data_IF_754299126552
#
_entry.id   IF_754299126552
#
_cell.length_a   1.000
_cell.length_b   1.000
_cell.length_c   1.000
_cell.angle_alpha   90.00
_cell.angle_beta   90.00
_cell.angle_gamma   90.00
#
_symmetry.space_group_name_H-M   'P 1'
#
loop_
_entity.id
_entity.type
_entity.pdbx_description
1 polymer ?
#
# COMPACT_ATOMS: atom_id res chain seq x y z
N UNK A 1 -24.31 -36.90 15.39
CA UNK A 1 -24.56 -35.60 15.74
C UNK A 1 -23.14 -34.85 16.15
N UNK A 2 -22.43 -35.00 15.18
CA UNK A 2 -21.43 -33.80 15.21
C UNK A 2 -20.69 -33.11 14.29
N UNK A 3 -21.64 -32.71 13.46
CA UNK A 3 -21.34 -32.08 11.92
C UNK A 3 -21.92 -30.34 12.84
N UNK A 4 -23.00 -30.14 13.37
CA UNK A 4 -23.54 -28.62 13.70
C UNK A 4 -22.76 -28.01 13.97
N UNK A 5 -21.49 -28.44 15.15
CA UNK A 5 -20.49 -27.31 15.33
C UNK A 5 -19.61 -26.59 14.94
N UNK A 6 -19.23 -27.25 13.55
CA UNK A 6 -17.85 -26.69 12.59
C UNK A 6 -18.56 -25.18 11.93
N UNK A 7 -20.21 -25.23 11.42
CA UNK A 7 -20.43 -24.19 10.85
C UNK A 7 -20.26 -22.94 11.23
N UNK A 8 -21.02 -22.92 13.00
CA UNK A 8 -21.14 -21.79 14.11
C UNK A 8 -19.87 -21.13 14.08
N UNK A 9 -18.91 -22.09 14.08
CA UNK A 9 -17.34 -21.68 14.31
C UNK A 9 -16.83 -20.88 13.57
N UNK A 10 -17.06 -21.04 12.29
CA UNK A 10 -16.62 -20.50 11.40
C UNK A 10 -17.40 -19.34 11.02
N UNK A 11 -18.77 -19.34 11.15
CA UNK A 11 -19.34 -17.67 11.12
C UNK A 11 -18.85 -16.83 12.46
N UNK A 12 -18.34 -17.20 13.50
CA UNK A 12 -17.45 -16.93 14.27
C UNK A 12 -16.36 -16.31 13.82
N UNK A 13 -15.21 -17.16 13.56
CA UNK A 13 -13.85 -16.59 13.01
C UNK A 13 -13.99 -15.52 11.95
N UNK A 14 -14.87 -15.62 10.94
CA UNK A 14 -14.91 -14.89 9.76
C UNK A 14 -16.06 -13.20 10.42
N UNK A 15 -16.42 -13.33 11.32
CA UNK A 15 -16.93 -12.48 11.96
C UNK A 15 -15.88 -11.66 12.78
N UNK A 16 -15.13 -11.94 13.64
CA UNK A 16 -14.03 -11.73 14.31
C UNK A 16 -13.08 -11.57 13.39
N UNK A 17 -12.42 -11.90 12.01
CA UNK A 17 -11.42 -11.36 11.09
C UNK A 17 -12.09 -10.00 10.55
N UNK A 18 -13.80 -9.90 9.90
CA UNK A 18 -14.09 -8.61 9.54
C UNK A 18 -14.35 -7.85 10.92
N UNK A 19 -14.32 -8.23 12.12
CA UNK A 19 -14.13 -6.82 13.40
C UNK A 19 -12.67 -6.40 13.92
N UNK A 20 -11.86 -7.05 13.46
CA UNK A 20 -10.67 -6.91 13.70
C UNK A 20 -10.18 -5.92 12.44
N UNK A 21 -10.58 -6.31 11.08
CA UNK A 21 -9.89 -5.35 9.75
C UNK A 21 -10.71 -4.11 9.94
N UNK A 22 -12.14 -4.03 10.56
CA UNK A 22 -13.13 -2.84 10.54
C UNK A 22 -11.93 -1.90 11.51
N UNK A 23 -11.72 -2.52 12.43
CA UNK A 23 -11.44 -1.76 13.58
C UNK A 23 -9.61 -0.97 13.26
N UNK A 24 -9.23 -2.05 12.88
CA UNK A 24 -7.73 -1.67 12.09
C UNK A 24 -7.96 0.00 10.83
N UNK A 25 -8.77 -0.52 10.18
CA UNK A 25 -9.87 0.74 9.38
C UNK A 25 -9.78 2.19 9.60
N UNK A 26 -11.13 2.44 10.65
CA UNK A 26 -11.33 2.69 11.81
C UNK A 26 -10.13 3.88 12.47
N UNK A 27 -9.39 2.98 12.80
CA UNK A 27 -7.96 3.79 13.45
C UNK A 27 -7.12 4.24 12.59
N UNK A 28 -6.97 3.61 11.42
CA UNK A 28 -6.13 3.97 10.67
C UNK A 28 -6.63 5.38 9.88
N UNK A 29 -7.96 5.17 9.43
CA UNK A 29 -8.63 6.50 9.31
C UNK A 29 -8.09 7.78 9.97
N UNK A 30 -8.24 7.86 11.53
CA UNK A 30 -7.53 8.54 12.31
C UNK A 30 -6.68 8.94 12.39
N UNK A 31 -5.63 7.89 11.67
CA UNK A 31 -4.30 8.12 12.18
C UNK A 31 -3.97 9.49 11.60
N UNK A 32 -3.33 10.18 11.99
CA UNK A 32 -3.05 11.81 11.45
C UNK A 32 -1.52 11.63 10.66
N UNK A 33 -0.77 11.01 10.74
CA UNK A 33 0.16 10.24 10.08
C UNK A 33 -0.06 9.99 8.26
N UNK A 34 -0.87 9.05 8.46
CA UNK A 34 -1.74 8.52 7.22
C UNK A 34 -2.17 9.89 6.54
N UNK A 35 -3.38 10.74 7.07
CA UNK A 35 -4.34 11.39 6.86
C UNK A 35 -3.32 12.71 6.22
N UNK A 36 -1.97 13.14 6.60
CA UNK A 36 -0.94 14.02 6.04
C UNK A 36 -0.35 13.08 4.92
N UNK A 37 -0.20 12.22 5.05
CA UNK A 37 0.25 11.64 3.92
C UNK A 37 -0.61 11.79 2.49
N UNK A 38 -1.72 11.55 2.82
CA UNK A 38 -3.31 11.42 2.06
C UNK A 38 -3.08 12.64 1.66
N UNK A 39 -3.18 13.62 2.33
CA UNK A 39 -3.37 15.06 1.71
C UNK A 39 -2.08 15.40 1.01
N UNK A 40 -0.58 15.39 1.72
CA UNK A 40 0.20 15.51 0.60
C UNK A 40 0.29 15.16 -0.85
N UNK A 41 0.10 14.00 -1.05
CA UNK A 41 -0.22 13.25 -2.23
C UNK A 41 -1.16 13.97 -3.26
N UNK A 42 -2.35 14.32 -2.49
CA UNK A 42 -3.49 15.49 -3.18
C UNK A 42 -2.70 16.50 -3.29
N UNK A 43 -1.86 17.03 -2.51
CA UNK A 43 -1.30 18.33 -3.01
C UNK A 43 -0.55 18.23 -4.01
N UNK A 44 0.89 17.13 -3.97
CA UNK A 44 1.21 17.00 -5.68
C UNK A 44 1.21 16.40 -6.44
N UNK A 45 0.02 15.87 -6.75
CA UNK A 45 -1.05 16.12 -7.79
C UNK A 45 -2.03 16.94 -8.33
N UNK A 46 -2.05 17.94 -7.43
CA UNK A 46 -2.14 19.83 -7.81
C UNK A 46 -1.48 20.37 -8.65
N UNK A 47 0.41 20.48 -7.09
CA UNK A 47 1.13 20.53 -8.31
C UNK A 47 2.05 20.14 -9.63
N UNK A 48 1.43 19.16 -9.56
CA UNK A 48 1.80 17.97 -11.20
C UNK A 48 1.44 19.27 -12.32
N UNK A 49 0.05 19.89 -11.88
CA UNK A 49 -1.05 20.98 -13.28
C UNK A 49 0.15 22.27 -13.15
N UNK A 50 1.30 22.67 -12.20
CA UNK A 50 1.90 23.69 -12.52
C UNK A 50 2.99 23.25 -13.61
N UNK A 51 3.71 22.05 -12.86
CA UNK A 51 4.58 21.38 -13.54
C UNK A 51 4.04 21.38 -15.65
N UNK A 52 3.14 20.67 -15.78
CA UNK A 52 2.61 20.53 -16.61
C UNK A 52 2.56 21.39 -17.82
N UNK A 53 2.13 22.62 -17.11
CA UNK A 53 1.85 24.16 -17.63
C UNK A 53 3.35 24.87 -18.09
N UNK A 54 4.46 24.22 -17.26
CA UNK A 54 5.92 24.96 -17.78
C UNK A 54 6.62 23.70 -18.82
N UNK A 55 5.65 22.76 -19.41
CA UNK A 55 5.95 22.32 -19.91
C UNK A 55 6.33 21.94 -21.67
N UNK A 56 6.66 22.80 -22.55
CA UNK A 56 6.53 23.07 -23.84
C UNK A 56 6.28 21.75 -24.49
N UNK A 57 4.47 21.63 -25.34
CA UNK A 57 4.81 20.26 -26.30
C UNK A 57 3.95 19.15 -24.87
N UNK A 58 4.55 18.64 -24.18
CA UNK A 58 4.36 18.02 -23.27
C UNK A 58 3.47 18.02 -22.06
N UNK A 59 2.69 18.92 -21.87
CA UNK A 59 1.68 18.95 -20.44
C UNK A 59 0.81 17.58 -20.27
N UNK A 60 -0.01 17.51 -21.13
CA UNK A 60 -0.83 16.08 -20.58
C UNK A 60 0.15 14.59 -20.29
N UNK A 61 1.38 14.80 -20.88
CA UNK A 61 1.91 13.46 -20.41
C UNK A 61 2.83 13.77 -19.10
N UNK A 62 3.30 14.67 -18.59
CA UNK A 62 3.88 14.73 -17.55
C UNK A 62 2.89 14.82 -16.35
N UNK A 63 1.51 15.50 -16.69
CA UNK A 63 0.31 15.64 -15.80
C UNK A 63 0.24 13.67 -15.18
N UNK A 64 0.41 12.75 -16.60
CA UNK A 64 -0.28 11.83 -16.36
C UNK A 64 0.75 11.20 -15.70
N UNK A 65 2.10 10.89 -15.79
CA UNK A 65 3.25 10.37 -15.20
C UNK A 65 3.70 10.64 -13.80
N UNK A 66 3.34 11.98 -13.82
CA UNK A 66 3.60 12.74 -12.42
C UNK A 66 2.36 11.44 -11.82
N UNK A 67 1.08 11.43 -12.14
CA UNK A 67 -0.32 10.73 -11.29
C UNK A 67 0.40 9.36 -10.85
N UNK A 68 0.89 8.47 -11.89
CA UNK A 68 1.24 7.06 -11.65
C UNK A 68 2.75 7.03 -10.62
N UNK A 69 3.46 8.38 -10.72
CA UNK A 69 4.42 8.50 -10.19
C UNK A 69 4.69 8.76 -8.36
N UNK A 70 3.29 9.69 -8.33
CA UNK A 70 2.52 9.62 -7.18
C UNK A 70 1.38 8.63 -6.40
N UNK A 71 0.76 7.53 -7.23
CA UNK A 71 0.46 6.84 -6.96
C UNK A 71 1.38 5.48 -6.40
N UNK A 72 2.46 5.01 -6.87
CA UNK A 72 3.24 4.55 -6.41
C UNK A 72 4.51 4.77 -5.27
N UNK A 73 5.21 5.88 -5.36
CA UNK A 73 5.83 6.25 -3.95
C UNK A 73 4.51 6.29 -2.74
N UNK A 74 3.38 6.89 -3.09
CA UNK A 74 2.61 6.78 -1.70
C UNK A 74 2.33 5.81 -1.23
N UNK A 75 2.05 4.63 -2.21
CA UNK A 75 1.54 3.14 -2.18
C UNK A 75 2.63 2.85 -0.86
N UNK A 76 4.04 2.58 -1.07
CA UNK A 76 5.10 2.57 -0.66
C UNK A 76 5.26 2.90 0.90
N UNK A 77 5.33 4.38 0.61
CA UNK A 77 5.48 4.57 2.04
C UNK A 77 4.03 4.55 2.73
N UNK A 78 2.91 4.42 2.75
CA UNK A 78 1.65 4.06 3.34
C UNK A 78 1.99 2.43 3.98
N UNK A 79 2.36 1.68 3.25
CA UNK A 79 2.85 -0.09 3.45
C UNK A 79 3.67 0.13 4.53
N UNK A 80 4.92 0.96 4.33
CA UNK A 80 6.14 1.12 5.42
C UNK A 80 5.27 1.40 6.90
N UNK A 81 4.66 2.48 6.40
CA UNK A 81 4.01 3.32 8.10
C UNK A 81 2.82 2.26 8.42
N UNK A 82 2.06 1.52 7.72
CA UNK A 82 1.44 0.29 8.21
C UNK A 82 1.73 -0.65 8.80
N UNK A 83 3.05 -1.04 8.29
CA UNK A 83 3.99 -2.00 8.24
C UNK A 83 4.75 -1.80 9.74
N UNK A 84 5.05 -0.77 9.78
CA UNK A 84 5.86 -0.41 11.18
C UNK A 84 5.14 -0.38 12.24
N UNK A 85 3.98 0.15 12.07
CA UNK A 85 2.70 0.43 13.03
C UNK A 85 2.59 -1.05 13.57
N UNK A 86 2.43 -2.29 12.99
CA UNK A 86 1.73 -3.37 13.13
C UNK A 86 3.16 -3.92 13.97
N UNK A 87 4.27 -3.65 13.70
CA UNK A 87 5.76 -4.18 14.27
C UNK A 87 5.70 -3.62 15.99
N UNK A 88 5.89 -2.26 15.52
CA UNK A 88 5.91 -2.07 16.89
C UNK A 88 5.03 -1.88 17.84
N UNK A 89 3.61 -2.19 17.51
CA UNK A 89 2.44 -2.99 18.61
C UNK A 89 2.74 -4.23 18.96
N UNK A 90 3.44 -4.92 18.01
CA UNK A 90 3.78 -6.23 17.97
C UNK A 90 5.11 -6.40 19.73
N UNK A 91 5.67 -5.89 18.94
CA UNK A 91 6.99 -5.46 20.17
C UNK A 91 6.54 -5.23 21.29
N UNK A 92 5.69 -4.17 21.75
CA UNK A 92 5.08 -3.51 22.72
C UNK A 92 3.99 -4.48 23.49
N UNK A 93 3.65 -5.64 22.66
CA UNK A 93 2.45 -6.49 23.17
C UNK A 93 3.00 -7.86 23.41
N UNK A 94 4.43 -8.13 22.59
CA UNK A 94 5.17 -9.18 23.77
C UNK A 94 5.84 -8.95 24.85
N UNK A 95 6.09 -8.20 24.96
CA UNK A 95 6.31 -7.47 26.39
C UNK A 95 5.32 -7.56 27.68
N UNK A 96 3.80 -7.51 27.23
CA UNK A 96 2.49 -7.87 28.05
C UNK A 96 1.92 -8.66 27.71
N UNK A 97 2.33 -9.37 26.79
CA UNK A 97 1.71 -11.10 26.40
C UNK A 97 2.49 -11.95 27.37
N UNK A 98 3.77 -11.67 27.54
CA UNK A 98 3.96 -12.74 29.51
C UNK A 98 3.04 -12.51 30.63
N UNK A 99 2.15 -11.28 30.72
CA UNK A 99 1.02 -11.34 31.65
C UNK A 99 -0.46 -11.63 31.50
N UNK A 100 -0.65 -12.08 30.40
CA UNK A 100 -1.98 -12.25 29.97
C UNK A 100 -2.03 -12.96 28.90
N UNK A 101 -2.67 -14.44 29.41
CA UNK A 101 -3.33 -15.40 28.70
C UNK A 101 -4.37 -15.40 28.19
N UNK A 102 -4.79 -14.91 26.79
CA UNK A 102 -5.78 -15.64 25.80
C UNK A 102 -5.48 -15.91 24.75
N UNK A 103 -5.89 -17.07 24.24
CA UNK A 103 -5.74 -17.57 22.59
C UNK A 103 -6.54 -17.65 22.01
N UNK A 104 -5.80 -16.44 21.01
CA UNK A 104 -6.70 -15.70 19.50
C UNK A 104 -5.88 -16.74 18.51
N UNK A 105 -6.66 -17.18 17.90
CA UNK A 105 -5.52 -18.34 17.05
C UNK A 105 -4.48 -17.48 16.00
N UNK A 106 -3.55 -17.46 15.96
CA UNK A 106 -2.49 -16.82 15.03
C UNK A 106 -3.59 -16.80 13.76
N UNK A 107 -3.55 -17.93 12.95
CA UNK A 107 -4.01 -17.81 11.53
C UNK A 107 -4.82 -16.34 11.38
N UNK A 108 -5.97 -16.10 12.10
CA UNK A 108 -7.41 -15.87 12.40
C UNK A 108 -6.73 -14.17 12.05
N UNK A 109 -6.02 -14.11 13.03
CA UNK A 109 -5.37 -12.92 13.71
C UNK A 109 -4.27 -12.15 12.65
N UNK A 110 -3.57 -13.06 11.56
CA UNK A 110 -2.76 -12.75 10.49
C UNK A 110 -3.45 -12.41 9.25
N UNK A 111 -4.89 -12.93 9.04
CA UNK A 111 -6.04 -13.22 7.77
C UNK A 111 -6.16 -11.60 8.42
N UNK A 112 -7.03 -11.25 9.49
CA UNK A 112 -7.62 -9.81 10.31
C UNK A 112 -6.57 -9.08 9.68
N UNK A 113 -4.99 -8.55 9.83
CA UNK A 113 -4.40 -8.06 9.72
C UNK A 113 -4.26 -7.64 8.61
N UNK A 114 -3.79 -8.40 7.45
CA UNK A 114 -3.88 -8.04 5.87
C UNK A 114 -5.51 -8.07 5.52
N UNK A 115 -6.14 -8.27 5.58
CA UNK A 115 -7.94 -7.83 5.13
C UNK A 115 -7.76 -6.32 5.86
N UNK A 116 -7.38 -5.75 6.84
CA UNK A 116 -7.48 -4.52 7.77
C UNK A 116 -6.73 -3.20 6.42
N UNK A 117 -5.22 -3.69 6.70
CA UNK A 117 -4.09 -3.19 5.89
C UNK A 117 -4.70 -2.90 4.37
N UNK A 118 -4.88 -4.58 3.47
CA UNK A 118 -5.40 -3.26 1.94
C UNK A 118 -6.73 -3.04 1.98
N UNK A 119 -7.51 -2.91 2.99
CA UNK A 119 -8.58 -1.85 3.31
C UNK A 119 -8.45 -0.53 3.00
N UNK A 120 -7.37 -0.15 4.09
CA UNK A 120 -6.68 1.47 4.37
C UNK A 120 -5.93 1.37 2.78
N UNK A 121 -5.33 0.42 2.72
CA UNK A 121 -4.65 1.16 1.20
C UNK A 121 -5.18 0.80 -0.33
N UNK A 122 -6.88 0.27 -0.32
CA UNK A 122 -7.54 0.72 -0.77
C UNK A 122 -8.20 2.13 -0.82
N UNK A 123 -8.58 2.48 0.18
CA UNK A 123 -9.00 3.57 0.48
C UNK A 123 -7.98 4.66 0.07
N UNK A 124 -6.92 5.02 0.58
CA UNK A 124 -5.95 5.71 0.28
C UNK A 124 -5.72 5.57 -1.43
N UNK A 125 -6.00 4.28 -1.85
CA UNK A 125 -5.54 4.26 -3.59
C UNK A 125 -7.04 5.45 -3.97
N UNK A 126 -7.85 4.69 -4.07
CA UNK A 126 -9.51 5.07 -4.39
C UNK A 126 -8.96 7.19 -4.31
N UNK A 127 -8.87 7.11 -2.60
CA UNK A 127 -8.78 8.58 -2.87
C UNK A 127 -7.80 9.46 -3.80
N UNK A 128 -6.52 8.61 -4.05
CA UNK A 128 -6.01 9.79 -4.86
C UNK A 128 -5.71 9.40 -6.26
N UNK A 129 -6.06 8.41 -6.96
CA UNK A 129 -6.59 7.83 -7.89
C UNK A 129 -7.72 8.42 -8.51
N UNK A 130 -9.14 8.57 -7.77
CA UNK A 130 -10.23 9.01 -7.89
C UNK A 130 -9.64 10.92 -7.99
N UNK A 131 -9.15 11.39 -7.00
CA UNK A 131 -8.17 12.68 -7.76
C UNK A 131 -7.75 13.01 -9.03
N UNK A 132 -6.87 11.90 -9.49
CA UNK A 132 -6.07 12.08 -10.36
C UNK A 132 -6.89 12.03 -11.75
N UNK A 133 -7.96 11.08 -11.76
CA UNK A 133 -8.66 11.16 -12.95
C UNK A 133 -9.82 12.27 -13.04
N UNK A 134 -10.24 12.36 -11.75
CA UNK A 134 -10.58 14.40 -11.82
C UNK A 134 -9.69 14.94 -12.62
N UNK A 135 -8.39 15.46 -11.90
CA UNK A 135 -8.09 15.99 -13.00
C UNK A 135 -7.58 16.43 -14.60
N UNK A 136 -7.28 15.06 -14.82
CA UNK A 136 -7.38 14.36 -16.26
C UNK A 136 -8.33 14.55 -16.82
N UNK A 137 -9.57 14.48 -15.98
CA UNK A 137 -11.09 15.27 -16.55
C UNK A 137 -11.24 16.58 -16.78
N UNK A 138 -10.80 17.88 -16.12
CA UNK A 138 -10.78 19.31 -15.95
C UNK A 138 -9.81 19.01 -17.35
N UNK A 139 -8.58 18.44 -17.54
CA UNK A 139 -7.24 19.07 -18.29
C UNK A 139 -8.22 18.32 -19.86
N UNK A 140 -9.57 17.76 -19.98
CA UNK A 140 -9.63 17.39 -20.93
C UNK A 140 -9.01 15.82 -21.89
N UNK A 141 -8.20 15.61 -20.66
CA UNK A 141 -7.26 14.30 -21.72
C UNK A 141 -8.04 12.95 -21.49
N UNK A 142 -7.94 12.63 -22.17
CA UNK A 142 -8.97 11.14 -22.70
C UNK A 142 -8.36 9.90 -21.80
N UNK A 143 -9.67 9.27 -20.97
CA UNK A 143 -9.00 8.00 -20.19
C UNK A 143 -9.08 6.81 -21.18
N UNK A 144 -7.94 6.73 -21.55
CA UNK A 144 -7.79 5.26 -22.74
C UNK A 144 -8.15 4.09 -21.51
N UNK A 145 -8.27 2.91 -21.89
CA UNK A 145 -8.00 1.46 -21.17
C UNK A 145 -6.71 1.29 -20.62
N UNK A 146 -5.81 1.68 -20.97
CA UNK A 146 -4.17 1.95 -20.25
C UNK A 146 -4.19 2.41 -19.24
N UNK A 147 -4.75 3.43 -18.97
CA UNK A 147 -4.90 4.03 -17.34
C UNK A 147 -5.41 3.03 -16.47
N UNK A 148 -6.59 2.06 -16.91
CA UNK A 148 -7.28 1.49 -15.95
C UNK A 148 -6.60 0.18 -15.79
N UNK A 149 -5.71 -0.20 -17.07
CA UNK A 149 -4.58 -1.31 -16.10
C UNK A 149 -3.27 -0.44 -15.46
N UNK A 150 -3.13 0.66 -15.96
CA UNK A 150 -1.80 0.86 -14.76
C UNK A 150 -2.57 0.91 -13.74
N UNK A 151 -3.75 1.73 -13.83
CA UNK A 151 -3.99 1.81 -12.06
C UNK A 151 -4.22 0.52 -10.91
N UNK A 152 -4.59 -1.02 -11.85
CA UNK A 152 -5.08 -2.12 -11.01
C UNK A 152 -3.52 -2.46 -11.14
N UNK A 153 -2.75 -2.67 -11.92
CA UNK A 153 -1.13 -2.95 -11.25
C UNK A 153 -0.06 -2.09 -10.35
N UNK A 154 -0.70 -0.89 -10.32
CA UNK A 154 0.03 0.04 -9.44
C UNK A 154 -1.05 -0.47 -8.39
N UNK A 155 -2.15 -0.88 -7.79
CA UNK A 155 -2.46 -1.60 -6.83
C UNK A 155 -2.71 -2.92 -6.24
N UNK A 156 -2.01 -3.45 -7.19
CA UNK A 156 -1.91 -5.35 -7.10
C UNK A 156 -0.16 -5.16 -6.79
N UNK A 157 0.59 -4.00 -7.31
CA UNK A 157 2.19 -3.75 -6.46
C UNK A 157 1.68 -3.57 -5.12
N UNK A 158 1.14 -3.06 -4.61
CA UNK A 158 0.46 -2.33 -3.27
C UNK A 158 0.37 -3.55 -2.10
N UNK A 159 -0.54 -4.35 -2.99
CA UNK A 159 -1.03 -5.58 -2.18
C UNK A 159 0.23 -6.69 -2.14
N UNK A 160 1.14 -6.97 -3.00
CA UNK A 160 2.26 -7.39 -3.26
C UNK A 160 3.08 -7.37 -1.91
N UNK A 161 3.68 -5.92 -1.99
CA UNK A 161 4.54 -5.35 -0.96
C UNK A 161 3.79 -5.40 0.35
N UNK A 162 2.14 -5.15 0.57
CA UNK A 162 1.44 -5.30 2.04
C UNK A 162 1.79 -7.05 2.47
N UNK A 163 1.58 -7.83 1.77
CA UNK A 163 1.89 -9.11 1.99
C UNK A 163 3.62 -9.35 2.56
N UNK A 164 4.35 -8.69 1.73
CA UNK A 164 5.70 -8.70 2.11
C UNK A 164 5.74 -8.03 3.27
N UNK A 165 5.43 -6.99 3.34
CA UNK A 165 5.58 -6.02 4.91
C UNK A 165 4.83 -6.81 5.83
N UNK A 166 3.52 -7.59 5.89
CA UNK A 166 3.17 -8.58 7.12
C UNK A 166 4.43 -9.89 7.33
N UNK A 167 5.29 -10.08 6.23
CA UNK A 167 6.10 -11.34 6.27
C UNK A 167 6.81 -10.61 7.18
N UNK A 168 7.84 -9.72 6.86
CA UNK A 168 8.70 -9.28 7.46
C UNK A 168 8.58 -8.33 8.64
N UNK A 169 7.34 -7.99 8.92
CA UNK A 169 7.04 -7.97 10.35
C UNK A 169 6.97 -8.70 11.25
N UNK A 170 6.70 -10.11 11.52
CA UNK A 170 6.64 -11.17 12.11
C UNK A 170 7.69 -11.34 12.93
N UNK A 171 9.22 -11.33 12.55
CA UNK A 171 10.87 -11.17 12.82
C UNK A 171 11.56 -10.57 12.51
N UNK A 172 10.92 -9.07 12.19
CA UNK A 172 12.12 -8.27 12.07
C UNK A 172 11.57 -6.31 12.71
N UNK A 173 13.01 -5.83 13.25
CA UNK A 173 12.21 -4.48 14.10
C UNK A 173 11.88 -3.50 13.10
N UNK A 174 11.36 -2.10 13.51
CA UNK A 174 10.51 -1.32 12.60
C UNK A 174 11.53 -0.89 11.72
N UNK A 175 12.44 -0.28 12.31
CA UNK A 175 13.85 0.42 11.32
C UNK A 175 14.10 -1.05 10.31
N UNK A 176 14.69 -1.89 10.40
CA UNK A 176 14.75 -3.27 9.29
C UNK A 176 13.62 -3.44 8.40
N UNK A 177 12.01 -3.36 8.86
CA UNK A 177 10.79 -4.13 8.23
C UNK A 177 11.19 -2.75 7.41
N UNK A 178 11.16 -1.35 7.24
CA UNK A 178 11.37 -0.33 6.56
C UNK A 178 12.32 -0.25 5.36
N UNK A 179 13.01 -0.78 5.79
CA UNK A 179 14.85 -1.19 4.78
C UNK A 179 14.42 -2.28 4.15
N UNK A 180 13.84 -3.39 4.85
CA UNK A 180 13.92 -4.40 3.59
C UNK A 180 12.77 -3.70 2.45
N UNK A 181 11.60 -3.68 2.80
CA UNK A 181 10.19 -2.72 1.97
C UNK A 181 11.09 -1.64 0.90
N UNK A 182 11.75 -0.82 0.82
CA UNK A 182 12.14 0.01 -0.08
C UNK A 182 12.90 -0.76 -0.38
N UNK A 183 14.33 -1.40 0.10
CA UNK A 183 14.98 -2.68 -0.95
C UNK A 183 14.17 -3.13 -1.96
N UNK A 184 13.07 -3.79 -1.93
CA UNK A 184 12.16 -4.47 -2.49
C UNK A 184 11.58 -3.70 -3.74
N UNK A 185 10.82 -2.42 -2.99
CA UNK A 185 10.27 -1.85 -3.58
C UNK A 185 11.41 -1.01 -5.06
N UNK A 186 12.70 -0.42 -4.65
CA UNK A 186 13.55 -0.13 -5.57
C UNK A 186 14.05 -1.28 -6.73
N UNK A 187 14.14 -2.79 -6.00
CA UNK A 187 15.05 -3.52 -6.73
C UNK A 187 13.07 -3.96 -8.42
N UNK A 188 13.16 -4.09 -7.58
CA UNK A 188 11.36 -4.42 -8.34
C UNK A 188 11.08 -3.30 -9.37
N UNK A 189 11.46 -1.82 -9.36
CA UNK A 189 11.38 -0.77 -10.13
C UNK A 189 12.63 -0.96 -10.94
N UNK A 190 13.77 -1.30 -10.42
CA UNK A 190 15.08 -0.81 -11.21
C UNK A 190 15.57 -2.05 -11.99
N UNK A 191 15.18 -2.86 -11.42
CA UNK A 191 15.48 -4.36 -12.21
C UNK A 191 15.29 -4.38 -13.72
N UNK A 192 14.39 -3.64 -14.08
CA UNK A 192 14.53 -3.32 -15.53
C UNK A 192 15.65 -2.72 -16.39
N UNK A 193 15.64 -1.27 -15.95
CA UNK A 193 16.66 -0.13 -16.24
C UNK A 193 18.50 -0.92 -15.98
N UNK A 194 18.42 -1.99 -14.74
CA UNK A 194 19.71 -2.63 -14.60
C UNK A 194 20.07 -3.47 -15.56
N UNK A 195 19.49 -4.12 -15.83
CA UNK A 195 19.16 -5.03 -17.18
C UNK A 195 19.82 -4.48 -18.28
N UNK A 196 18.67 -3.14 -18.63
CA UNK A 196 19.44 -2.40 -20.09
C UNK A 196 20.71 -2.17 -19.73
N UNK A 197 21.00 -1.49 -19.03
CA UNK A 197 22.45 -0.94 -18.49
C UNK A 197 23.57 -1.94 -18.79
N UNK A 198 23.47 -3.12 -18.41
CA UNK A 198 23.82 -4.17 -18.41
C UNK A 198 24.40 -4.79 -19.78
N UNK A 199 23.15 -5.04 -20.51
CA UNK A 199 23.46 -5.24 -22.06
C UNK A 199 24.55 -4.01 -22.58
N UNK A 200 23.62 -2.63 -22.89
CA UNK A 200 24.42 -1.66 -23.14
C UNK A 200 25.76 -1.58 -23.17
N UNK A 201 25.98 -2.12 -21.77
CA UNK A 201 28.09 -1.73 -21.69
C UNK A 201 28.65 -2.88 -21.96
N UNK A 202 27.67 -4.18 -22.59
CA UNK A 202 28.56 -5.07 -23.34
C UNK A 202 28.79 -4.77 -24.82
N UNK A 203 28.02 -3.79 -25.58
CA UNK A 203 28.17 -3.88 -26.58
C UNK A 203 29.12 -1.92 -27.02
N UNK A 204 29.36 -1.96 -25.93
CA UNK A 204 30.89 -0.77 -25.57
C UNK A 204 32.17 -1.15 -25.61
N UNK A 205 32.07 -2.85 -25.08
CA UNK A 205 33.32 -3.38 -25.10
C UNK A 205 33.34 -4.48 -26.28
#
# INVERSE_FOLDING_TARGET
>A
MFRITGRNMKIKIASQIKAIAFNIWLESVRDRLLIILTASGLLLLVFSMVLGRMAVGGEQRIIQDMGFWVLGIWGILAIMYLGSNIVRREFKRQTVYLVLSRPVSRPVFLCGKFFGMIIVLFSIFVILAAFWIGLLYVKSILLTDRHLWALLFIFGEWVLLASVSLFFATFTSPILHNFFIVGIAFLGHWSNDLKLFAENSKELW
#
